data_IF_442452454802
#
_entry.id   IF_442452454802
#
_cell.length_a   1.000
_cell.length_b   1.000
_cell.length_c   1.000
_cell.angle_alpha   90.00
_cell.angle_beta   90.00
_cell.angle_gamma   90.00
#
_symmetry.space_group_name_H-M   'P 1'
#
loop_
_entity.id
_entity.type
_entity.pdbx_description
1 polymer ?
#
# COMPACT_ATOMS: atom_id res chain seq x y z
N UNK A 1 -38.65 9.44 14.27
CA UNK A 1 -40.18 9.55 13.84
C UNK A 1 -40.05 10.88 13.51
N UNK A 2 -40.18 10.73 11.67
CA UNK A 2 -40.26 11.71 10.17
C UNK A 2 -39.15 11.82 10.15
N UNK A 3 -37.93 11.47 9.26
CA UNK A 3 -38.27 11.57 7.73
C UNK A 3 -38.54 13.00 6.94
N UNK A 4 -37.38 13.69 5.95
CA UNK A 4 -37.48 14.50 5.66
C UNK A 4 -35.97 14.36 4.21
N UNK A 5 -36.77 14.11 3.08
CA UNK A 5 -35.93 14.10 2.40
C UNK A 5 -35.72 15.09 1.36
N UNK A 6 -34.85 15.94 0.95
CA UNK A 6 -34.58 16.35 -0.54
C UNK A 6 -34.16 16.32 -1.72
N UNK A 7 -35.19 16.15 -2.81
CA UNK A 7 -35.61 16.61 -4.00
C UNK A 7 -34.03 16.58 -4.84
N UNK A 8 -33.90 15.60 -5.50
CA UNK A 8 -33.01 15.86 -7.03
C UNK A 8 -33.62 16.60 -8.08
N UNK A 9 -33.09 17.42 -8.43
CA UNK A 9 -33.34 18.38 -9.61
C UNK A 9 -32.41 18.39 -10.31
N UNK A 10 -33.44 17.66 -11.86
CA UNK A 10 -32.82 17.69 -13.15
C UNK A 10 -32.87 18.89 -13.45
N UNK A 11 -31.64 19.58 -14.14
CA UNK A 11 -31.65 20.59 -15.06
C UNK A 11 -30.84 19.78 -16.39
N UNK A 12 -32.01 19.88 -17.35
CA UNK A 12 -31.24 19.99 -18.45
C UNK A 12 -30.43 20.92 -19.56
N UNK A 13 -29.48 20.56 -19.93
CA UNK A 13 -28.35 21.46 -21.09
C UNK A 13 -28.44 21.18 -21.94
N UNK A 14 -28.51 21.97 -23.20
CA UNK A 14 -28.24 21.65 -24.38
C UNK A 14 -27.06 21.72 -25.04
N UNK A 15 -26.99 20.24 -26.33
CA UNK A 15 -26.31 19.87 -26.83
C UNK A 15 -25.54 21.14 -27.47
N UNK A 16 -23.95 21.16 -27.97
CA UNK A 16 -23.31 21.60 -28.39
C UNK A 16 -22.21 20.63 -29.01
N UNK A 17 -21.96 20.04 -29.97
CA UNK A 17 -20.90 19.53 -30.47
C UNK A 17 -20.02 20.18 -30.69
N UNK A 18 -18.34 20.05 -30.48
CA UNK A 18 -17.14 19.77 -31.03
C UNK A 18 -16.26 19.02 -30.09
N UNK A 19 -16.13 18.26 -30.97
CA UNK A 19 -15.09 17.22 -31.26
C UNK A 19 -13.55 18.00 -30.78
N UNK A 20 -13.19 17.64 -29.78
CA UNK A 20 -11.27 17.25 -29.65
C UNK A 20 -11.40 17.36 -27.52
N UNK A 21 -11.75 15.65 -27.01
CA UNK A 21 -11.69 15.33 -26.18
C UNK A 21 -10.33 15.41 -25.91
N UNK A 22 -10.17 16.00 -24.39
CA UNK A 22 -8.70 16.59 -24.26
C UNK A 22 -8.17 15.07 -23.56
N UNK A 23 -7.22 15.02 -23.76
CA UNK A 23 -5.68 13.49 -23.93
C UNK A 23 -5.83 13.31 -22.28
N UNK A 24 -6.62 12.01 -21.73
CA UNK A 24 -6.65 11.79 -20.04
C UNK A 24 -5.53 11.35 -20.07
N UNK A 25 -5.16 12.24 -18.50
CA UNK A 25 -4.13 11.90 -17.76
C UNK A 25 -3.54 10.35 -18.33
N UNK A 26 -2.17 9.73 -17.90
CA UNK A 26 -1.52 8.26 -18.11
C UNK A 26 -1.78 7.54 -16.33
N UNK A 27 -2.59 7.01 -16.35
CA UNK A 27 -2.43 5.68 -15.22
C UNK A 27 -1.58 5.56 -14.54
N UNK A 28 -1.08 5.46 -13.63
CA UNK A 28 -0.22 4.62 -12.70
C UNK A 28 -0.79 3.55 -12.38
N UNK A 29 0.16 2.57 -13.21
CA UNK A 29 0.11 0.82 -12.83
C UNK A 29 0.80 0.41 -11.11
N UNK A 30 -0.02 0.00 -10.06
CA UNK A 30 0.78 -0.23 -8.75
C UNK A 30 -0.05 -1.76 -8.62
N UNK A 31 0.17 -2.73 -8.36
CA UNK A 31 -0.09 -3.98 -8.48
C UNK A 31 0.45 -4.37 -6.74
N UNK A 32 -0.46 -4.90 -5.78
CA UNK A 32 0.11 -5.57 -4.67
C UNK A 32 -1.41 -6.23 -4.21
N UNK A 33 -1.61 -7.34 -3.83
CA UNK A 33 -2.36 -7.95 -2.70
C UNK A 33 -3.33 -8.62 -3.01
N UNK A 34 -3.21 -9.71 -3.67
CA UNK A 34 -3.89 -10.79 -4.53
C UNK A 34 -2.68 -11.68 -5.44
N UNK A 35 -3.36 -13.01 -5.87
CA UNK A 35 -2.14 -14.09 -6.35
C UNK A 35 -2.42 -12.98 -7.82
N UNK A 36 -1.08 -12.62 -8.20
CA UNK A 36 -0.46 -11.76 -9.17
C UNK A 36 -0.94 -13.02 -10.34
N UNK A 37 -2.45 -11.99 -11.27
CA UNK A 37 -2.88 -12.76 -12.43
C UNK A 37 -2.03 -12.08 -13.54
N UNK A 38 -1.24 -12.76 -13.78
CA UNK A 38 0.01 -12.53 -15.47
C UNK A 38 -0.74 -11.47 -16.05
N UNK A 39 -0.32 -10.68 -16.23
CA UNK A 39 -0.47 -9.75 -17.58
C UNK A 39 0.13 -10.42 -18.70
N UNK A 40 -0.36 -12.09 -18.62
CA UNK A 40 -0.11 -12.92 -20.11
C UNK A 40 -1.93 -13.41 -20.03
N UNK A 41 -2.75 -12.84 -21.36
CA UNK A 41 -3.65 -13.38 -21.70
C UNK A 41 -3.73 -14.79 -22.25
N UNK A 42 -3.20 -15.70 -21.01
CA UNK A 42 -3.65 -17.19 -21.06
C UNK A 42 -3.48 -17.25 -20.12
N UNK A 43 -5.10 -17.39 -19.55
CA UNK A 43 -5.31 -18.06 -18.49
C UNK A 43 -4.63 -19.53 -17.82
N UNK A 44 -3.78 -19.07 -16.76
CA UNK A 44 -3.70 -20.53 -16.35
C UNK A 44 -4.72 -21.30 -16.18
N UNK A 45 -4.41 -22.68 -16.92
CA UNK A 45 -5.78 -23.08 -17.37
C UNK A 45 -5.44 -24.18 -15.97
N UNK A 46 -6.52 -23.40 -14.83
CA UNK A 46 -6.80 -23.72 -13.67
C UNK A 46 -7.61 -25.49 -13.95
N UNK A 47 -7.14 -26.30 -14.50
CA UNK A 47 -7.53 -27.39 -14.35
C UNK A 47 -8.94 -27.73 -14.19
N UNK A 48 -10.00 -27.99 -14.76
CA UNK A 48 -11.50 -27.98 -14.33
C UNK A 48 -11.94 -28.39 -13.20
N UNK A 49 -11.22 -29.25 -12.31
CA UNK A 49 -10.80 -29.74 -10.77
C UNK A 49 -10.18 -28.39 -9.96
N UNK A 50 -11.32 -27.45 -9.20
CA UNK A 50 -10.83 -26.47 -8.14
C UNK A 50 -9.64 -26.98 -7.29
N UNK A 51 -8.52 -27.75 -7.58
CA UNK A 51 -7.79 -28.57 -6.86
C UNK A 51 -6.28 -27.30 -7.08
N UNK A 52 -5.69 -27.24 -5.72
CA UNK A 52 -4.15 -26.27 -5.75
C UNK A 52 -3.08 -27.14 -7.07
N UNK A 53 -2.80 -26.22 -7.69
CA UNK A 53 -1.68 -26.74 -8.76
C UNK A 53 0.15 -27.06 -8.21
N UNK A 54 -0.11 -28.49 -8.15
CA UNK A 54 1.10 -29.32 -7.62
C UNK A 54 2.26 -28.56 -8.20
N UNK A 55 3.77 -28.76 -6.85
CA UNK A 55 4.56 -28.30 -7.39
C UNK A 55 4.69 -26.88 -7.65
N UNK A 56 5.80 -26.28 -8.04
CA UNK A 56 5.97 -24.42 -7.81
C UNK A 56 5.42 -23.69 -9.15
N UNK A 57 5.08 -22.56 -9.11
CA UNK A 57 3.99 -21.49 -9.49
C UNK A 57 4.81 -20.65 -9.01
N UNK A 58 5.57 -19.93 -10.68
CA UNK A 58 6.25 -18.84 -10.21
C UNK A 58 5.22 -17.94 -11.14
N UNK A 59 4.91 -16.12 -10.44
CA UNK A 59 4.69 -15.26 -11.40
C UNK A 59 5.53 -14.53 -11.43
N UNK A 60 5.92 -13.70 -12.21
CA UNK A 60 6.39 -12.19 -12.37
C UNK A 60 5.69 -11.18 -13.36
N UNK A 61 5.61 -10.25 -12.95
CA UNK A 61 5.12 -8.71 -13.85
C UNK A 61 6.09 -7.53 -13.65
N UNK A 62 6.33 -7.28 -14.45
CA UNK A 62 7.15 -6.36 -14.70
C UNK A 62 6.73 -4.70 -14.89
N UNK A 63 6.52 -3.81 -14.47
CA UNK A 63 5.92 -2.82 -14.78
C UNK A 63 6.78 -0.99 -14.81
N UNK A 64 6.81 -0.59 -16.20
CA UNK A 64 7.34 0.47 -16.16
C UNK A 64 6.68 1.53 -16.95
N UNK A 65 6.91 2.64 -16.01
CA UNK A 65 6.16 4.44 -16.76
C UNK A 65 6.85 5.04 -17.13
N UNK A 66 6.46 6.13 -17.62
CA UNK A 66 7.43 7.53 -18.19
C UNK A 66 6.39 8.48 -18.73
N UNK A 67 6.15 9.48 -18.04
CA UNK A 67 5.35 10.61 -18.25
C UNK A 67 6.43 11.59 -18.56
N UNK A 68 5.63 12.44 -19.89
CA UNK A 68 6.41 13.99 -20.48
C UNK A 68 5.22 15.02 -20.71
N UNK A 69 5.63 15.99 -19.59
CA UNK A 69 4.49 17.18 -19.96
C UNK A 69 5.56 18.35 -19.84
N UNK A 70 4.94 19.14 -21.17
CA UNK A 70 5.04 20.24 -21.56
C UNK A 70 4.65 21.43 -21.55
N UNK A 71 4.05 22.06 -20.41
CA UNK A 71 3.72 23.26 -20.69
C UNK A 71 4.20 25.16 -20.90
N UNK A 72 3.41 25.23 -21.92
CA UNK A 72 3.63 26.43 -22.54
C UNK A 72 2.33 27.74 -22.39
N UNK A 73 2.82 28.60 -21.48
CA UNK A 73 1.36 29.91 -21.59
C UNK A 73 -0.05 29.05 -21.61
N UNK A 74 0.37 27.83 -20.86
CA UNK A 74 -1.09 27.48 -20.54
C UNK A 74 -1.37 27.73 -19.04
N UNK A 75 -2.74 28.91 -19.68
CA UNK A 75 -3.62 29.40 -18.46
C UNK A 75 -3.72 28.23 -16.73
N UNK A 76 -3.15 29.02 -15.45
CA UNK A 76 -3.44 28.26 -14.36
C UNK A 76 -2.62 26.60 -14.55
N UNK A 77 -1.46 26.92 -15.18
CA UNK A 77 -0.43 25.35 -15.23
C UNK A 77 0.18 26.07 -15.22
N UNK A 78 1.56 25.44 -14.69
CA UNK A 78 2.92 26.03 -14.36
C UNK A 78 3.73 25.60 -15.45
N UNK A 79 4.70 26.68 -16.15
CA UNK A 79 5.63 26.56 -17.30
C UNK A 79 6.46 25.69 -16.86
N UNK A 80 6.80 25.11 -18.34
CA UNK A 80 8.11 24.30 -18.01
C UNK A 80 7.87 22.27 -17.99
N UNK A 81 9.18 21.85 -18.06
CA UNK A 81 8.90 20.36 -18.22
C UNK A 81 8.75 19.03 -16.82
N UNK A 82 7.77 18.52 -16.98
CA UNK A 82 7.83 17.57 -15.87
C UNK A 82 7.99 16.23 -16.27
N UNK A 83 8.88 15.79 -15.90
CA UNK A 83 9.35 14.27 -16.35
C UNK A 83 8.91 13.49 -15.05
N UNK A 84 8.09 12.10 -15.55
CA UNK A 84 7.70 11.14 -14.52
C UNK A 84 8.61 9.69 -14.64
N UNK A 85 9.27 9.42 -14.05
CA UNK A 85 9.76 7.67 -14.20
C UNK A 85 9.10 6.60 -13.20
N UNK A 86 8.55 5.82 -13.56
CA UNK A 86 8.05 5.17 -12.53
C UNK A 86 8.43 3.01 -13.40
N UNK A 87 8.95 2.86 -11.92
CA UNK A 87 9.14 1.56 -12.22
C UNK A 87 8.61 0.08 -11.35
N UNK A 88 8.12 -0.52 -11.68
CA UNK A 88 7.51 -1.55 -10.62
C UNK A 88 7.62 -3.10 -11.04
N UNK A 89 7.64 -4.38 -9.68
CA UNK A 89 7.96 -5.74 -9.83
C UNK A 89 6.99 -6.10 -8.98
N UNK A 90 6.26 -7.14 -9.74
CA UNK A 90 5.04 -8.07 -8.88
C UNK A 90 5.61 -9.55 -8.89
N UNK A 91 6.29 -10.10 -8.31
CA UNK A 91 7.13 -11.62 -8.07
C UNK A 91 5.99 -12.45 -7.09
N UNK A 92 4.91 -13.15 -7.31
CA UNK A 92 4.99 -14.12 -6.71
C UNK A 92 5.62 -15.67 -6.99
N UNK A 93 5.77 -16.44 -5.84
CA UNK A 93 5.96 -17.92 -5.99
C UNK A 93 5.08 -18.55 -4.91
N UNK A 94 4.55 -19.52 -5.40
CA UNK A 94 3.89 -20.50 -5.10
C UNK A 94 4.30 -22.15 -4.84
N UNK A 95 4.22 -22.83 -4.03
CA UNK A 95 4.53 -24.03 -3.75
C UNK A 95 3.13 -24.92 -2.74
N UNK A 96 2.83 -25.64 -4.05
CA UNK A 96 1.67 -26.75 -3.35
C UNK A 96 2.42 -28.43 -3.43
N UNK A 97 2.32 -28.69 -2.38
CA UNK A 97 2.63 -30.66 -2.16
C UNK A 97 1.58 -30.99 -1.18
N UNK A 98 0.57 -31.71 -1.05
CA UNK A 98 0.06 -32.47 -0.81
C UNK A 98 -1.05 -31.58 0.43
N UNK A 99 -0.82 -31.59 1.83
CA UNK A 99 -0.95 -31.00 2.68
C UNK A 99 -0.32 -29.33 2.85
N UNK A 100 1.00 -29.20 2.29
CA UNK A 100 1.91 -28.17 2.32
C UNK A 100 1.19 -27.37 1.11
N UNK A 101 1.40 -25.91 1.70
CA UNK A 101 1.34 -24.93 0.50
C UNK A 101 1.71 -23.46 0.84
N UNK A 102 3.19 -23.24 0.29
CA UNK A 102 3.49 -22.23 0.73
C UNK A 102 4.04 -20.84 -0.26
N UNK A 103 3.34 -19.95 0.24
CA UNK A 103 2.98 -18.50 -0.59
C UNK A 103 4.37 -17.49 -0.25
N UNK A 104 4.64 -17.34 -1.13
CA UNK A 104 5.98 -16.00 -1.47
C UNK A 104 5.35 -14.90 -2.44
N UNK A 105 5.60 -13.22 -1.82
CA UNK A 105 5.38 -12.64 -2.89
C UNK A 105 6.36 -11.35 -2.28
N UNK A 106 6.58 -10.90 -3.68
CA UNK A 106 7.60 -9.64 -3.57
C UNK A 106 7.47 -8.35 -4.49
N UNK A 107 6.98 -7.31 -3.80
CA UNK A 107 6.65 -6.25 -4.09
C UNK A 107 7.82 -5.28 -4.40
N UNK A 108 8.55 -4.77 -5.59
CA UNK A 108 9.27 -3.72 -5.04
C UNK A 108 8.47 -2.50 -6.21
N UNK A 109 8.92 -1.27 -6.18
CA UNK A 109 8.19 -0.22 -6.83
C UNK A 109 9.16 1.19 -6.53
N UNK A 110 9.68 1.93 -7.92
CA UNK A 110 10.13 2.84 -7.99
C UNK A 110 9.76 4.15 -8.25
N UNK A 111 9.78 5.47 -8.32
CA UNK A 111 8.72 6.35 -8.88
C UNK A 111 10.30 7.99 -8.52
N UNK A 112 10.32 8.62 -9.51
CA UNK A 112 10.71 9.50 -9.61
C UNK A 112 9.97 10.64 -10.36
N UNK A 113 9.95 11.71 -9.71
CA UNK A 113 9.39 12.71 -10.77
C UNK A 113 10.15 13.99 -10.65
N UNK A 114 10.38 14.95 -12.17
CA UNK A 114 11.17 16.40 -11.89
C UNK A 114 10.08 17.16 -12.13
N UNK A 115 9.74 18.34 -11.76
CA UNK A 115 9.35 19.47 -12.05
C UNK A 115 9.78 20.21 -12.32
N UNK A 116 9.17 21.38 -12.78
CA UNK A 116 9.75 22.64 -13.09
C UNK A 116 9.79 24.03 -12.13
N UNK A 117 9.57 23.27 -11.08
CA UNK A 117 9.24 23.96 -9.44
C UNK A 117 10.52 23.92 -8.38
N UNK A 118 11.03 22.10 -9.06
CA UNK A 118 12.27 21.62 -8.36
C UNK A 118 12.95 20.65 -9.47
N UNK A 119 13.93 21.50 -10.15
CA UNK A 119 14.90 21.39 -11.36
C UNK A 119 15.53 19.69 -10.86
N UNK A 120 15.54 19.07 -9.76
CA UNK A 120 15.77 17.86 -9.68
C UNK A 120 14.92 16.86 -9.26
N UNK A 121 15.30 15.38 -9.52
CA UNK A 121 14.66 14.66 -9.34
C UNK A 121 14.48 13.85 -8.44
N UNK A 122 12.78 14.42 -7.74
CA UNK A 122 12.30 13.88 -6.37
C UNK A 122 11.87 12.11 -6.19
N UNK A 123 11.99 11.64 -5.41
CA UNK A 123 11.13 10.05 -4.99
C UNK A 123 9.72 10.69 -4.93
N UNK A 124 8.82 9.93 -6.21
CA UNK A 124 7.36 9.84 -5.98
C UNK A 124 6.81 8.34 -5.01
N UNK A 125 7.70 7.49 -5.58
CA UNK A 125 7.23 6.27 -5.14
C UNK A 125 8.25 5.19 -5.03
N UNK A 126 8.55 4.69 -3.69
CA UNK A 126 9.43 3.78 -3.18
C UNK A 126 9.00 2.60 -1.76
N UNK A 127 8.66 1.60 -2.52
CA UNK A 127 8.38 0.66 -1.52
C UNK A 127 8.60 -0.83 -1.73
N UNK A 128 9.58 -1.52 -0.92
CA UNK A 128 9.53 -3.00 -0.63
C UNK A 128 8.60 -3.82 0.34
N UNK A 129 7.88 -4.99 -0.62
CA UNK A 129 7.13 -5.48 0.38
C UNK A 129 7.48 -7.11 0.39
N UNK A 130 7.80 -8.04 1.44
CA UNK A 130 7.76 -9.02 1.26
C UNK A 130 7.04 -9.92 1.96
N UNK A 131 6.40 -10.56 1.45
CA UNK A 131 5.84 -11.77 2.17
C UNK A 131 6.09 -13.44 1.76
N UNK A 132 6.43 -13.92 3.18
CA UNK A 132 6.16 -15.15 2.96
C UNK A 132 5.17 -16.18 3.95
N UNK A 133 3.93 -17.07 3.63
CA UNK A 133 3.18 -17.34 4.20
C UNK A 133 3.07 -18.99 3.71
N UNK A 134 3.49 -19.94 5.61
CA UNK A 134 3.00 -20.69 4.89
C UNK A 134 1.96 -21.40 5.76
N UNK A 135 1.31 -22.56 4.72
CA UNK A 135 -0.55 -22.75 5.02
C UNK A 135 -0.16 -24.58 4.96
N UNK A 136 -0.44 -25.29 6.82
CA UNK A 136 -0.62 -26.92 6.72
C UNK A 136 -2.05 -26.85 6.40
N UNK A 137 -2.75 -27.97 5.69
CA UNK A 137 -4.13 -28.15 5.57
C UNK A 137 -4.26 -29.46 6.54
N UNK A 138 -4.45 -29.39 7.67
CA UNK A 138 -4.59 -30.50 8.50
C UNK A 138 -6.30 -30.91 8.08
N UNK A 139 -7.05 -30.21 7.50
CA UNK A 139 -7.97 -30.42 6.74
C UNK A 139 -7.70 -29.70 5.26
N UNK A 140 -8.64 -29.83 4.45
CA UNK A 140 -8.87 -29.37 3.36
C UNK A 140 -8.99 -27.90 2.91
N UNK A 141 -9.73 -27.16 4.06
CA UNK A 141 -9.80 -26.15 4.16
C UNK A 141 -9.56 -25.30 5.57
N UNK A 142 -9.00 -26.43 6.83
CA UNK A 142 -8.48 -25.46 7.96
C UNK A 142 -6.58 -26.12 8.47
N UNK A 143 -6.42 -24.99 9.03
CA UNK A 143 -5.05 -26.00 9.53
C UNK A 143 -4.15 -25.04 10.23
N UNK A 144 -2.87 -24.64 10.74
CA UNK A 144 -2.34 -23.99 11.10
C UNK A 144 -1.37 -23.31 9.99
N UNK A 145 -0.95 -21.94 10.54
CA UNK A 145 -0.33 -21.23 9.26
C UNK A 145 0.85 -20.49 10.22
N UNK A 146 1.71 -20.31 9.46
CA UNK A 146 3.51 -19.11 9.75
C UNK A 146 3.05 -18.16 9.01
N UNK A 147 3.06 -16.86 9.15
CA UNK A 147 3.42 -15.46 7.97
C UNK A 147 5.08 -14.54 8.88
N UNK A 148 5.54 -14.42 7.54
CA UNK A 148 6.50 -13.57 8.00
C UNK A 148 5.93 -12.60 6.72
N UNK A 149 5.94 -11.10 7.26
CA UNK A 149 5.78 -9.97 6.26
C UNK A 149 7.07 -9.05 6.46
N UNK A 150 7.87 -8.36 5.41
CA UNK A 150 8.66 -7.50 5.24
C UNK A 150 8.25 -5.93 4.47
N UNK A 151 8.21 -4.76 5.70
CA UNK A 151 7.97 -3.61 4.44
C UNK A 151 8.74 -2.72 4.62
N UNK A 152 9.96 -2.00 3.48
CA UNK A 152 10.52 -1.03 3.73
C UNK A 152 10.51 0.08 1.99
N UNK A 153 11.57 0.46 2.42
CA UNK A 153 12.27 1.29 1.15
C UNK A 153 13.71 0.96 0.99
N UNK A 154 13.49 1.15 -0.67
CA UNK A 154 15.44 0.93 -1.36
C UNK A 154 15.69 1.74 -1.42
N UNK A 155 15.86 3.44 -1.44
CA UNK A 155 16.13 4.44 -1.90
C UNK A 155 16.38 5.01 -0.25
N UNK A 156 17.21 5.98 -0.38
CA UNK A 156 17.10 7.18 0.92
C UNK A 156 16.20 8.14 0.18
N UNK A 157 15.56 8.20 1.85
CA UNK A 157 14.52 9.22 1.14
C UNK A 157 15.09 11.14 1.76
N UNK A 158 14.89 11.91 1.32
CA UNK A 158 14.82 13.47 1.60
C UNK A 158 13.54 14.11 1.25
N UNK A 159 13.34 15.45 2.32
CA UNK A 159 12.61 16.22 1.60
C UNK A 159 13.62 17.28 1.23
N UNK A 160 12.86 17.75 0.14
CA UNK A 160 13.79 18.67 -1.27
C UNK A 160 12.54 19.58 -1.37
N UNK A 161 12.97 20.98 -1.36
CA UNK A 161 12.19 22.18 -1.50
C UNK A 161 13.20 22.83 -2.51
N UNK A 162 12.09 23.97 -2.74
CA UNK A 162 12.09 24.91 -4.12
C UNK A 162 13.63 26.12 -3.79
N UNK A 163 13.04 26.48 -2.41
CA UNK A 163 13.59 27.41 -1.84
C UNK A 163 14.10 26.97 -0.39
N UNK A 164 15.05 27.35 0.40
CA UNK A 164 15.34 27.20 1.76
C UNK A 164 14.55 27.49 2.39
N UNK A 165 14.09 26.34 3.38
CA UNK A 165 13.07 26.43 4.81
C UNK A 165 14.20 26.08 5.97
N UNK A 166 13.56 26.62 7.27
CA UNK A 166 13.69 26.09 8.23
C UNK A 166 12.88 25.06 8.74
N UNK A 167 13.73 24.39 8.98
CA UNK A 167 13.47 22.94 9.68
C UNK A 167 13.76 23.02 11.36
N UNK A 168 12.31 22.48 11.99
CA UNK A 168 12.25 22.70 13.61
C UNK A 168 12.73 20.96 13.72
N UNK A 169 13.82 20.51 14.05
CA UNK A 169 14.11 18.91 14.18
C UNK A 169 13.95 18.74 16.12
N UNK A 170 12.16 17.91 15.90
CA UNK A 170 12.67 17.74 17.57
C UNK A 170 13.36 16.11 17.52
N UNK A 171 14.22 15.91 17.91
CA UNK A 171 15.14 14.77 18.64
C UNK A 171 14.34 13.85 19.78
N UNK A 172 14.98 12.48 19.70
CA UNK A 172 13.94 11.50 21.14
C UNK A 172 14.02 11.96 22.32
N UNK A 173 14.88 12.68 22.73
CA UNK A 173 15.36 13.65 23.78
C UNK A 173 14.39 14.83 23.96
N UNK A 174 13.22 15.39 23.22
CA UNK A 174 12.91 16.54 23.40
C UNK A 174 13.26 17.78 23.03
N UNK A 175 14.95 17.80 22.82
CA UNK A 175 15.69 18.41 22.17
C UNK A 175 15.25 19.21 20.52
N UNK A 176 15.46 20.25 20.63
CA UNK A 176 14.53 21.35 18.83
C UNK A 176 16.15 21.68 18.56
N UNK A 177 16.67 21.12 17.21
CA UNK A 177 17.38 21.28 16.34
C UNK A 177 17.25 22.21 15.32
N UNK A 178 17.45 23.38 14.79
CA UNK A 178 17.02 24.09 14.12
C UNK A 178 18.46 24.51 12.29
N UNK A 179 17.66 23.75 11.45
CA UNK A 179 18.40 23.61 10.43
C UNK A 179 18.03 24.65 9.09
N UNK A 180 18.75 25.52 8.87
CA UNK A 180 18.10 26.44 7.57
C UNK A 180 18.71 25.11 6.38
N UNK A 181 17.92 24.93 5.32
CA UNK A 181 18.18 24.29 4.22
C UNK A 181 17.07 23.86 3.22
N UNK A 182 17.71 23.29 1.54
CA UNK A 182 16.84 23.20 1.25
C UNK A 182 16.58 21.64 0.74
N UNK A 183 17.59 20.86 1.58
CA UNK A 183 17.61 19.30 1.69
C UNK A 183 17.31 19.10 3.23
N UNK A 184 16.94 18.18 3.32
CA UNK A 184 16.78 17.04 4.87
C UNK A 184 16.64 16.07 4.36
N UNK A 185 17.74 15.23 4.89
CA UNK A 185 17.44 14.24 4.83
C UNK A 185 16.78 13.20 5.77
N UNK A 186 15.62 12.27 5.26
CA UNK A 186 14.39 11.80 6.31
C UNK A 186 14.91 10.36 6.42
N UNK A 187 15.29 9.33 6.10
CA UNK A 187 15.62 8.10 6.24
C UNK A 187 16.77 7.51 5.64
N UNK A 188 17.42 6.39 5.67
CA UNK A 188 18.28 5.87 5.34
C UNK A 188 18.02 4.60 4.36
N UNK A 189 18.59 4.00 2.95
CA UNK A 189 18.35 3.06 2.32
C UNK A 189 17.39 1.69 3.22
N UNK A 190 16.05 1.27 3.00
CA UNK A 190 16.00 -0.26 3.70
C UNK A 190 15.44 0.65 5.25
N UNK A 191 15.30 1.51 5.28
CA UNK A 191 14.67 2.40 6.27
C UNK A 191 13.42 3.39 6.31
N UNK A 192 12.59 3.40 6.87
CA UNK A 192 12.16 1.93 7.86
C UNK A 192 12.06 0.81 7.57
N UNK A 193 12.00 0.05 8.32
CA UNK A 193 11.43 -1.24 8.17
C UNK A 193 10.47 -1.92 9.21
N UNK A 194 9.31 -2.40 8.70
CA UNK A 194 8.12 -3.12 9.34
C UNK A 194 8.58 -4.29 8.92
N UNK A 195 8.64 -5.40 10.14
CA UNK A 195 8.42 -6.69 10.68
C UNK A 195 7.02 -6.96 11.23
N UNK A 196 6.74 -7.94 9.75
CA UNK A 196 5.06 -8.43 11.15
C UNK A 196 5.57 -9.77 10.65
N UNK A 197 5.20 -10.69 11.75
CA UNK A 197 5.12 -11.84 11.96
C UNK A 197 4.27 -12.89 12.65
N UNK A 198 3.45 -14.10 12.47
CA UNK A 198 2.44 -14.25 12.70
C UNK A 198 2.04 -16.22 13.15
N UNK A 199 1.66 -16.42 14.05
CA UNK A 199 1.04 -17.73 13.95
C UNK A 199 -0.33 -17.82 14.13
N UNK A 200 -0.78 -18.99 14.07
CA UNK A 200 -1.97 -19.02 14.56
C UNK A 200 -3.19 -20.50 12.97
N UNK A 201 -4.10 -19.88 13.09
CA UNK A 201 -5.31 -21.11 12.44
C UNK A 201 -5.79 -20.37 11.39
N UNK A 202 -5.99 -20.80 9.97
CA UNK A 202 -6.66 -20.27 8.90
C UNK A 202 -7.43 -21.14 8.53
N UNK A 203 -8.77 -20.45 8.19
CA UNK A 203 -9.69 -21.47 7.47
C UNK A 203 -10.13 -20.33 5.83
N UNK A 204 -10.39 -21.42 4.68
CA UNK A 204 -10.69 -21.62 3.60
C UNK A 204 -11.84 -22.10 2.94
N UNK A 205 -13.17 -21.39 3.37
CA UNK A 205 -14.66 -22.19 3.32
C UNK A 205 -14.50 -22.25 2.03
N UNK A 206 -14.27 -20.83 0.87
CA UNK A 206 -14.94 -21.17 -0.61
C UNK A 206 -13.33 -21.07 -1.35
N UNK A 207 -13.29 -21.80 -2.32
CA UNK A 207 -12.62 -21.56 -3.33
C UNK A 207 -13.16 -21.68 -4.83
N UNK A 208 -13.92 -20.55 -4.92
CA UNK A 208 -14.61 -20.98 -6.30
C UNK A 208 -13.71 -19.13 -7.06
N UNK A 209 -14.15 -19.81 -8.34
CA UNK A 209 -13.39 -19.22 -9.48
C UNK A 209 -13.97 -16.89 -9.08
N UNK A 210 -15.25 -17.08 -8.30
CA UNK A 210 -16.47 -16.27 -8.51
C UNK A 210 -15.34 -15.36 -6.60
N UNK A 211 -15.56 -16.60 -5.81
CA UNK A 211 -14.99 -15.91 -4.50
C UNK A 211 -14.10 -17.08 -3.89
N UNK A 212 -12.81 -16.71 -3.76
CA UNK A 212 -12.14 -17.43 -2.56
C UNK A 212 -12.21 -16.22 -1.62
N UNK A 213 -12.45 -17.05 -0.02
CA UNK A 213 -12.50 -16.60 0.87
C UNK A 213 -11.73 -17.47 2.04
N UNK A 214 -10.50 -16.28 2.56
CA UNK A 214 -9.59 -16.96 3.81
C UNK A 214 -9.74 -16.12 4.81
N UNK A 215 -10.14 -16.46 6.11
CA UNK A 215 -10.05 -15.90 7.44
C UNK A 215 -8.56 -16.58 8.35
N UNK A 216 -7.80 -15.74 8.68
CA UNK A 216 -6.69 -16.39 9.81
C UNK A 216 -6.82 -15.30 11.11
N UNK A 217 -6.76 -16.27 12.01
CA UNK A 217 -6.70 -15.92 13.37
C UNK A 217 -5.65 -16.05 14.55
N UNK A 218 -4.79 -15.86 15.39
CA UNK A 218 -3.46 -15.82 15.56
C UNK A 218 -2.96 -15.20 16.70
N UNK A 219 -2.25 -15.22 16.82
CA UNK A 219 -0.92 -14.22 17.27
C UNK A 219 0.27 -13.78 16.44
N UNK A 220 0.02 -12.66 16.65
CA UNK A 220 0.98 -11.11 15.81
C UNK A 220 1.76 -10.92 16.27
N UNK A 221 3.16 -10.37 15.74
CA UNK A 221 4.24 -9.58 16.52
C UNK A 221 4.35 -8.51 14.90
N UNK A 222 4.34 -7.33 15.41
CA UNK A 222 4.87 -5.95 14.48
C UNK A 222 5.98 -5.06 15.33
N UNK A 223 6.99 -5.20 14.20
CA UNK A 223 8.35 -3.96 14.66
C UNK A 223 8.08 -3.45 14.09
N UNK A 224 8.73 -1.85 14.03
CA UNK A 224 9.31 -0.97 13.20
C UNK A 224 10.33 -0.24 13.28
N UNK A 225 11.55 -0.79 12.91
CA UNK A 225 12.63 -0.07 12.77
C UNK A 225 13.03 0.87 12.36
N UNK A 226 12.97 2.05 12.93
CA UNK A 226 12.94 3.73 12.18
C UNK A 226 14.10 4.63 12.89
N UNK A 227 14.64 4.16 14.11
CA UNK A 227 15.95 4.77 14.71
C UNK A 227 16.51 5.64 13.73
N UNK A 228 16.27 6.90 14.01
CA UNK A 228 17.63 7.37 13.31
C UNK A 228 17.00 8.26 12.02
N UNK A 229 15.81 7.90 11.70
CA UNK A 229 15.16 8.55 10.44
C UNK A 229 14.31 9.38 11.06
N UNK A 230 12.98 10.45 10.45
CA UNK A 230 12.50 11.48 10.61
C UNK A 230 11.53 11.64 9.87
N UNK A 231 10.43 12.28 10.20
CA UNK A 231 8.70 12.26 9.76
C UNK A 231 8.72 13.90 9.86
N UNK A 232 8.57 14.22 8.82
CA UNK A 232 7.80 15.86 8.46
C UNK A 232 6.49 15.47 9.56
N UNK A 233 6.20 16.56 10.43
CA UNK A 233 4.67 16.32 11.19
C UNK A 233 4.58 18.14 10.78
N UNK A 234 4.59 18.72 10.10
CA UNK A 234 4.49 20.00 9.45
C UNK A 234 2.76 20.71 10.52
N UNK A 235 3.37 21.94 11.20
CA UNK A 235 1.85 22.20 11.84
C UNK A 235 1.50 23.71 10.73
N UNK A 236 0.38 23.43 9.97
CA UNK A 236 -0.02 24.84 9.02
C UNK A 236 -0.41 25.83 9.81
N UNK A 237 -0.18 26.11 11.27
CA UNK A 237 0.01 27.19 11.95
C UNK A 237 1.53 28.21 11.96
N UNK A 238 2.19 27.07 11.86
CA UNK A 238 3.53 28.03 12.05
C UNK A 238 4.31 28.19 11.05
N UNK A 239 3.93 29.63 10.22
CA UNK A 239 4.66 30.07 8.97
C UNK A 239 6.02 29.89 8.85
N UNK A 240 6.60 29.37 7.63
CA UNK A 240 8.05 29.44 7.56
C UNK A 240 8.70 28.62 8.23
N UNK A 241 8.13 28.13 9.06
CA UNK A 241 8.70 26.84 9.81
C UNK A 241 8.31 25.38 9.36
N UNK A 242 9.41 24.11 9.10
CA UNK A 242 8.80 22.74 8.93
C UNK A 242 9.23 22.11 10.15
N UNK A 243 8.18 21.64 10.90
CA UNK A 243 7.95 20.53 11.96
C UNK A 243 8.32 19.51 11.71
N UNK A 244 9.73 18.85 12.00
CA UNK A 244 10.11 17.42 11.82
C UNK A 244 10.53 16.99 13.22
N UNK A 245 9.85 15.39 13.18
CA UNK A 245 9.88 14.42 14.23
C UNK A 245 10.55 13.39 14.23
N UNK A 246 12.10 12.97 14.97
CA UNK A 246 12.54 12.06 14.92
C UNK A 246 11.81 10.47 15.14
N UNK A 247 12.21 9.71 14.23
CA UNK A 247 11.79 8.33 14.63
C UNK A 247 11.95 7.51 15.47
N UNK A 248 10.97 6.89 16.41
CA UNK A 248 11.80 5.74 17.32
C UNK A 248 11.29 4.32 16.61
N UNK A 249 12.27 3.55 17.12
CA UNK A 249 11.25 2.02 16.77
C UNK A 249 10.52 1.63 17.94
N UNK A 250 9.66 1.00 17.18
CA UNK A 250 8.40 1.10 17.91
C UNK A 250 8.02 -0.89 18.09
N UNK A 251 7.15 -1.62 18.71
CA UNK A 251 6.96 -2.80 18.24
C UNK A 251 5.49 -3.15 18.98
N UNK A 252 4.80 -4.24 18.79
CA UNK A 252 3.31 -4.33 18.76
C UNK A 252 3.23 -5.89 19.10
N UNK A 253 2.52 -6.86 20.03
CA UNK A 253 2.69 -8.04 20.02
C UNK A 253 1.05 -7.83 20.66
N UNK A 254 0.43 -9.12 20.07
CA UNK A 254 -1.21 -8.77 19.97
C UNK A 254 -1.70 -10.43 19.83
N UNK A 255 -3.13 -10.39 19.74
CA UNK A 255 -4.07 -11.26 18.83
C UNK A 255 -4.77 -10.41 17.64
N UNK A 256 -4.13 -11.41 16.35
CA UNK A 256 -4.44 -10.97 15.12
C UNK A 256 -5.41 -12.00 14.42
N UNK A 257 -6.09 -11.00 13.86
CA UNK A 257 -6.93 -11.72 13.13
C UNK A 257 -7.21 -11.41 11.27
N UNK A 258 -7.33 -11.95 10.19
CA UNK A 258 -7.09 -11.05 8.97
C UNK A 258 -8.90 -12.02 7.98
N UNK A 259 -9.26 -11.33 7.47
CA UNK A 259 -9.93 -11.93 6.26
C UNK A 259 -10.05 -10.97 5.29
N UNK A 260 -9.61 -12.00 4.17
CA UNK A 260 -9.53 -11.73 2.89
C UNK A 260 -10.52 -12.36 1.90
N UNK A 261 -10.92 -11.57 0.95
CA UNK A 261 -11.71 -12.14 -0.05
C UNK A 261 -11.60 -11.64 -1.45
N UNK A 262 -11.38 -12.76 -2.61
CA UNK A 262 -10.63 -11.87 -3.91
C UNK A 262 -11.61 -13.15 -5.42
N UNK A 263 -11.63 -12.83 -6.17
CA UNK A 263 -12.30 -13.09 -7.21
C UNK A 263 -11.99 -12.97 -8.89
N UNK A 264 -13.14 -13.59 -9.32
CA UNK A 264 -14.18 -12.72 -10.26
C UNK A 264 -15.55 -12.14 -10.59
N UNK A 265 -15.88 -11.04 -10.95
CA UNK A 265 -17.31 -11.01 -11.04
C UNK A 265 -17.79 -11.66 -11.89
N UNK A 266 -17.12 -12.03 -13.25
CA UNK A 266 -17.52 -12.25 -14.73
C UNK A 266 -16.53 -13.74 -14.82
N UNK A 267 -17.30 -15.02 -15.37
CA UNK A 267 -17.27 -15.95 -15.84
C UNK A 267 -15.85 -15.96 -17.07
N UNK A 268 -15.93 -14.85 -17.72
CA UNK A 268 -14.61 -14.97 -18.62
C UNK A 268 -13.48 -13.95 -17.72
N UNK A 269 -13.54 -13.55 -16.53
CA UNK A 269 -12.07 -13.00 -15.35
C UNK A 269 -11.63 -11.74 -15.83
N UNK A 270 -12.73 -11.17 -16.46
CA UNK A 270 -12.22 -9.67 -17.35
C UNK A 270 -12.17 -8.71 -15.86
N UNK A 271 -13.53 -8.81 -14.81
CA UNK A 271 -13.26 -7.90 -13.94
C UNK A 271 -13.21 -8.90 -12.35
N UNK A 272 -11.48 -8.61 -12.07
CA UNK A 272 -11.31 -9.47 -10.81
C UNK A 272 -11.82 -8.42 -9.59
N UNK A 273 -11.90 -8.59 -8.09
CA UNK A 273 -11.75 -7.98 -7.00
C UNK A 273 -10.75 -9.04 -5.85
N UNK A 274 -10.41 -7.63 -5.27
CA UNK A 274 -9.90 -7.88 -3.52
C UNK A 274 -10.40 -7.44 -2.45
N UNK A 275 -10.63 -7.77 -1.64
CA UNK A 275 -10.91 -7.22 0.05
C UNK A 275 -10.29 -8.02 0.92
N UNK A 276 -9.64 -7.08 1.81
CA UNK A 276 -9.17 -7.48 2.90
C UNK A 276 -9.54 -6.93 4.25
N UNK A 277 -9.44 -7.40 5.54
CA UNK A 277 -9.25 -6.05 6.61
C UNK A 277 -8.26 -7.18 7.56
N UNK A 278 -7.75 -6.42 8.12
CA UNK A 278 -6.76 -7.03 9.38
C UNK A 278 -6.95 -6.41 10.36
N UNK A 279 -6.46 -7.01 11.23
CA UNK A 279 -6.45 -6.52 12.74
C UNK A 279 -5.56 -7.14 13.52
N UNK A 280 -4.76 -6.07 14.44
CA UNK A 280 -3.93 -6.42 15.64
C UNK A 280 -4.44 -6.10 16.51
N UNK A 281 -4.85 -6.76 17.69
CA UNK A 281 -5.53 -6.25 18.95
C UNK A 281 -4.27 -6.59 20.15
N UNK A 282 -3.32 -5.70 20.35
CA UNK A 282 -2.13 -5.01 21.41
C UNK A 282 -2.53 -5.72 22.79
N UNK A 283 -1.34 -6.89 23.40
CA UNK A 283 -1.42 -7.00 24.38
C UNK A 283 -0.09 -6.64 25.32
N UNK A 284 0.57 -6.01 24.38
CA UNK A 284 1.96 -5.68 24.86
C UNK A 284 2.73 -4.69 23.53
N UNK A 285 3.05 -3.93 23.84
CA UNK A 285 3.87 -2.76 22.96
C UNK A 285 4.98 -2.14 23.66
N UNK A 286 5.53 -1.37 22.72
CA UNK A 286 6.96 -0.55 23.13
C UNK A 286 6.78 1.00 23.76
N UNK A 287 7.34 1.09 24.49
CA UNK A 287 7.19 2.14 25.72
C UNK A 287 6.46 3.70 24.74
N UNK A 288 5.13 3.87 25.36
CA UNK A 288 4.90 5.46 24.92
C UNK A 288 5.71 5.85 24.73
N UNK A 289 5.51 7.14 24.53
CA UNK A 289 6.01 8.61 24.62
C UNK A 289 5.67 9.27 26.01
N UNK A 290 6.67 10.19 26.16
CA UNK A 290 6.14 11.18 27.87
C UNK A 290 4.71 11.63 27.84
N UNK A 291 3.78 11.28 28.58
CA UNK A 291 2.75 12.19 28.35
C UNK A 291 1.47 11.06 27.60
N UNK A 292 1.82 10.08 27.07
CA UNK A 292 0.87 9.46 26.18
C UNK A 292 0.06 8.49 27.02
N UNK A 293 -0.95 8.59 27.54
CA UNK A 293 -1.86 7.90 28.30
C UNK A 293 -2.39 6.51 27.20
N UNK A 294 -2.51 6.56 26.29
CA UNK A 294 -3.07 5.63 25.06
C UNK A 294 -3.10 4.20 26.05
N UNK A 295 -4.61 2.81 25.96
CA UNK A 295 -4.60 2.21 26.27
C UNK A 295 -4.34 1.44 25.26
N UNK A 296 -4.10 0.36 25.44
CA UNK A 296 -3.54 -0.83 24.71
C UNK A 296 -4.64 -1.30 23.67
N UNK A 297 -5.94 -1.48 24.38
CA UNK A 297 -7.45 -1.48 23.58
C UNK A 297 -8.39 -0.51 24.38
N UNK A 298 -9.43 0.65 23.36
CA UNK A 298 -8.67 0.22 22.24
C UNK A 298 -7.90 1.22 21.64
N UNK A 299 -7.10 1.82 22.21
CA UNK A 299 -6.44 2.86 21.38
C UNK A 299 -5.53 2.67 20.17
N UNK A 300 -4.82 1.40 20.91
CA UNK A 300 -4.04 1.04 20.12
C UNK A 300 -3.68 0.15 19.50
N UNK A 301 -5.41 -0.39 18.61
CA UNK A 301 -5.51 -1.42 17.80
C UNK A 301 -5.10 -0.80 16.20
N UNK A 302 -3.73 -2.00 15.59
CA UNK A 302 -4.03 -1.35 14.82
C UNK A 302 -4.69 -2.05 13.48
N UNK A 303 -5.45 -1.03 12.33
CA UNK A 303 -6.55 -1.84 11.11
C UNK A 303 -5.82 -1.57 10.25
N UNK A 304 -6.28 -2.74 8.88
CA UNK A 304 -5.30 -2.76 7.63
C UNK A 304 -6.97 -2.80 6.81
N UNK A 305 -7.64 -2.40 6.48
CA UNK A 305 -8.42 -2.60 5.18
C UNK A 305 -7.79 -2.14 3.69
N UNK A 306 -8.19 -2.86 3.37
CA UNK A 306 -7.61 -3.21 1.26
C UNK A 306 -9.47 -3.22 0.62
N UNK A 307 -8.86 -2.58 -0.22
CA UNK A 307 -9.98 -3.17 -1.50
C UNK A 307 -9.34 -3.09 -2.89
N UNK A 308 -9.64 -3.46 -3.82
CA UNK A 308 -9.44 -3.63 -5.00
C UNK A 308 -10.62 -3.85 -6.11
N UNK A 309 -10.37 -3.38 -7.26
CA UNK A 309 -11.19 -3.87 -8.41
C UNK A 309 -10.02 -3.60 -9.74
N UNK A 310 -10.18 -4.56 -10.46
CA UNK A 310 -9.28 -4.65 -12.24
C UNK A 310 -10.09 -4.63 -13.15
N UNK A 311 -10.79 -3.91 -13.82
CA UNK A 311 -11.10 -3.94 -14.93
C UNK A 311 -10.34 -4.32 -16.18
N UNK A 312 -10.43 -5.45 -16.81
CA UNK A 312 -9.45 -5.53 -18.04
C UNK A 312 -10.44 -4.74 -19.26
N UNK A 313 -10.26 -3.79 -20.09
CA UNK A 313 -10.75 -3.38 -20.95
C UNK A 313 -10.63 -4.18 -22.77
N UNK A 314 -8.99 -4.31 -22.54
CA UNK A 314 -8.66 -5.18 -23.46
C UNK A 314 -7.30 -5.89 -23.07
N UNK A 315 -7.21 -7.08 -24.30
CA UNK A 315 -5.84 -7.66 -23.95
C UNK A 315 -5.22 -7.03 -23.24
N UNK A 316 -4.41 -5.48 -24.11
CA UNK A 316 -3.33 -4.85 -23.57
C UNK A 316 -3.80 -3.73 -22.24
N UNK A 317 -5.18 -3.48 -22.28
CA UNK A 317 -5.24 -2.39 -21.44
C UNK A 317 -6.78 -2.69 -20.04
N UNK A 318 -6.45 -2.19 -18.66
CA UNK A 318 -6.62 -2.49 -17.73
C UNK A 318 -7.01 -1.10 -17.11
N UNK A 319 -8.03 -1.35 -16.15
CA UNK A 319 -8.20 -0.05 -15.57
C UNK A 319 -8.47 -0.62 -13.70
N UNK A 320 -7.42 0.07 -12.90
CA UNK A 320 -7.28 -0.62 -11.61
C UNK A 320 -7.33 0.26 -10.32
N UNK A 321 -8.69 0.16 -9.68
CA UNK A 321 -8.77 0.84 -8.45
C UNK A 321 -8.24 0.17 -7.75
N UNK A 322 -7.83 1.21 -6.26
CA UNK A 322 -7.62 0.75 -4.85
C UNK A 322 -7.81 1.19 -3.80
N UNK A 323 -7.78 0.54 -3.03
CA UNK A 323 -8.40 1.42 -1.38
C UNK A 323 -7.56 0.66 -0.64
N UNK A 324 -6.32 1.83 -0.14
CA UNK A 324 -5.95 1.29 1.32
C UNK A 324 -6.61 2.03 2.54
N UNK A 325 -6.31 1.51 3.75
CA UNK A 325 -6.35 2.19 4.98
C UNK A 325 -5.74 1.38 5.86
N UNK A 326 -4.84 2.40 6.45
CA UNK A 326 -3.87 1.67 7.72
C UNK A 326 -4.17 2.91 8.51
N UNK A 327 -4.70 2.13 9.93
CA UNK A 327 -4.07 2.56 10.94
C UNK A 327 -3.36 2.05 11.75
N UNK A 328 -2.04 2.75 11.95
CA UNK A 328 -1.11 1.99 12.47
C UNK A 328 -0.58 3.13 13.98
N UNK A 329 -1.25 3.19 15.17
CA UNK A 329 -1.26 4.73 16.23
C UNK A 329 0.25 4.44 16.89
N UNK A 330 0.84 3.43 17.22
CA UNK A 330 2.38 3.88 17.21
C UNK A 330 3.36 4.30 17.05
N UNK A 331 2.64 4.60 15.27
CA UNK A 331 3.49 5.44 14.07
C UNK A 331 3.38 6.72 14.01
N UNK A 332 1.75 6.90 13.69
CA UNK A 332 1.16 7.93 13.25
C UNK A 332 0.02 8.03 13.89
N UNK A 333 -0.31 9.09 14.32
CA UNK A 333 -1.73 9.34 15.11
C UNK A 333 -2.88 9.46 14.56
N UNK A 334 -2.65 9.82 13.04
CA UNK A 334 -3.84 10.08 12.04
C UNK A 334 -4.48 9.03 11.55
N UNK A 335 -5.32 9.29 10.58
CA UNK A 335 -6.21 8.07 9.89
C UNK A 335 -6.10 8.57 8.74
#
# INVERSE_FOLDING_TARGET
MFAALPALLLASAPALADDDDPAAPPKVEDSVGGPAVDNKTEAAEKEESGGRKEGWSPGIALGAGFNLIDNRAVVGQQEGTTVTIAGGLDAALEFNADAHEWRNSLLAALGTARTPTVAEFLKTNDGLAFESIYLYHALETLGPFARFALNTQMLPASDIRATAVNYAITELDGTVTNLTGRRLSLTNPFEPLTLKQSLGAFWQPLREDIIELEARAGLGAQETLAEGGYAITDDDTTEDLVEVTALRDSYQVGGEAMVNAWGFFDPGKRISYNAGLGLLIPFATSDLAEGDDRKLVPDLITVEARAGINVKLFDWASLSYKLAVNRQPLIVDAW
#
